data_IF_229609050610
#
_entry.id   IF_229609050610
#
_cell.length_a   1.000
_cell.length_b   1.000
_cell.length_c   1.000
_cell.angle_alpha   90.00
_cell.angle_beta   90.00
_cell.angle_gamma   90.00
#
_symmetry.space_group_name_H-M   'P 1'
#
loop_
_entity.id
_entity.type
_entity.pdbx_description
1 polymer ?
#
# COMPACT_ATOMS: atom_id res chain seq x y z
N UNK A 1 17.28 -5.31 -3.98
CA UNK A 1 16.23 -6.10 -2.64
C UNK A 1 15.97 -4.69 -2.06
N UNK A 2 14.82 -4.25 -1.74
CA UNK A 2 14.16 -3.54 -0.62
C UNK A 2 15.38 -3.84 0.53
N UNK A 3 16.20 -2.49 0.86
CA UNK A 3 16.94 -2.17 2.52
C UNK A 3 15.64 -2.00 3.62
N UNK A 4 14.50 -3.00 3.88
CA UNK A 4 13.68 -2.74 4.59
C UNK A 4 13.94 -3.58 6.14
N UNK A 5 13.91 -2.87 7.02
CA UNK A 5 13.86 -3.87 8.28
C UNK A 5 12.01 -4.30 8.44
N UNK A 6 12.07 -5.46 9.16
CA UNK A 6 11.09 -5.95 9.48
C UNK A 6 10.29 -5.53 10.44
N UNK A 7 10.62 -4.90 11.48
CA UNK A 7 10.41 -4.47 12.86
C UNK A 7 9.92 -2.92 12.00
N UNK A 8 10.76 -2.37 11.30
CA UNK A 8 10.36 -0.87 11.10
C UNK A 8 8.73 -0.95 10.06
N UNK A 9 8.96 -1.84 9.31
CA UNK A 9 7.24 -2.13 8.67
C UNK A 9 6.66 -2.25 8.93
N UNK A 10 6.28 -3.74 10.34
CA UNK A 10 5.64 -3.34 10.97
C UNK A 10 4.79 -2.48 11.88
N UNK A 11 6.18 -1.65 12.86
CA UNK A 11 5.49 -0.57 13.19
C UNK A 11 4.61 0.82 11.88
N UNK A 12 5.33 0.74 10.83
CA UNK A 12 4.90 1.71 10.14
C UNK A 12 3.10 1.46 9.68
N UNK A 13 2.89 0.36 9.86
CA UNK A 13 1.59 -0.33 9.28
C UNK A 13 0.60 -0.93 10.57
N UNK A 14 1.40 -1.55 11.64
CA UNK A 14 0.21 -1.63 12.59
C UNK A 14 0.77 -1.18 13.79
N UNK A 15 1.65 -0.18 14.19
CA UNK A 15 1.32 0.59 15.16
C UNK A 15 0.42 1.21 15.67
N UNK A 16 0.23 2.07 16.94
CA UNK A 16 -1.04 2.74 17.30
C UNK A 16 -1.05 3.98 16.43
N UNK A 17 -0.41 4.48 15.82
CA UNK A 17 -1.02 5.55 15.12
C UNK A 17 -1.97 5.18 13.83
N UNK A 18 -2.09 4.09 13.28
CA UNK A 18 -2.98 3.77 12.23
C UNK A 18 -2.36 3.94 10.81
N UNK A 19 -3.42 3.63 10.04
CA UNK A 19 -3.49 4.43 8.66
C UNK A 19 -4.32 5.18 8.16
N UNK A 20 -3.46 6.55 7.21
CA UNK A 20 -4.69 7.43 6.91
C UNK A 20 -5.14 6.89 5.49
N UNK A 21 -6.31 7.17 5.43
CA UNK A 21 -6.89 7.46 3.86
C UNK A 21 -6.78 8.55 3.47
N UNK A 22 -6.44 8.20 2.12
CA UNK A 22 -6.33 8.87 0.68
C UNK A 22 -7.21 9.02 0.39
N UNK A 23 -8.10 10.32 -0.10
CA UNK A 23 -9.36 10.42 -1.39
C UNK A 23 -8.87 9.78 -2.57
N UNK A 24 -9.44 8.81 -3.36
CA UNK A 24 -9.15 8.40 -4.59
C UNK A 24 -9.14 9.13 -5.37
N UNK A 25 -7.85 9.60 -5.94
CA UNK A 25 -8.01 10.42 -7.23
C UNK A 25 -8.51 10.02 -8.19
N UNK A 26 -8.96 9.07 -8.43
CA UNK A 26 -9.48 8.61 -10.14
C UNK A 26 -10.95 7.65 -10.23
N UNK A 27 -11.35 7.13 -11.19
CA UNK A 27 -12.28 5.93 -11.58
C UNK A 27 -12.55 4.86 -11.20
N UNK A 28 -11.35 4.14 -10.66
CA UNK A 28 -11.35 2.81 -10.48
C UNK A 28 -11.62 2.01 -9.27
N UNK A 29 -12.12 3.29 -8.12
CA UNK A 29 -12.85 3.30 -7.12
C UNK A 29 -12.16 2.43 -6.38
N UNK A 30 -10.51 2.57 -5.75
CA UNK A 30 -9.79 1.86 -5.52
C UNK A 30 -9.62 2.92 -3.94
N UNK A 31 -9.61 1.88 -2.60
CA UNK A 31 -9.04 2.96 -1.69
C UNK A 31 -7.66 2.72 -1.54
N UNK A 32 -7.37 4.17 -1.25
CA UNK A 32 -5.72 4.31 -0.64
C UNK A 32 -5.50 4.62 0.91
N UNK A 33 -4.47 4.09 1.50
CA UNK A 33 -4.05 4.18 2.87
C UNK A 33 -2.63 4.60 2.44
N UNK A 34 -1.89 5.83 3.95
CA UNK A 34 -1.00 6.15 3.86
C UNK A 34 -0.42 5.87 4.87
N UNK A 35 0.75 4.68 5.11
CA UNK A 35 1.30 4.94 6.75
C UNK A 35 1.56 6.30 7.38
N UNK A 36 1.19 6.50 8.52
CA UNK A 36 1.53 7.53 9.55
C UNK A 36 3.24 8.57 9.33
N UNK A 37 3.95 7.36 8.66
CA UNK A 37 5.47 8.27 8.38
C UNK A 37 5.87 8.56 7.23
N UNK A 38 4.37 8.18 6.04
CA UNK A 38 4.57 8.36 4.57
C UNK A 38 5.29 7.14 3.96
N UNK A 39 6.13 6.60 4.55
CA UNK A 39 6.89 5.11 3.65
C UNK A 39 5.97 3.99 2.70
N UNK A 40 4.83 4.25 3.41
CA UNK A 40 4.20 3.15 2.59
C UNK A 40 3.05 3.09 1.96
N UNK A 41 2.54 2.93 0.64
CA UNK A 41 0.92 3.58 0.63
C UNK A 41 0.39 2.09 0.21
N UNK A 42 -0.77 1.58 0.90
CA UNK A 42 -1.55 0.94 0.23
C UNK A 42 -2.62 1.19 -0.56
N UNK A 43 -3.12 -0.09 -1.49
CA UNK A 43 -3.90 0.24 -2.35
C UNK A 43 -4.40 -0.88 -2.64
N UNK A 44 -6.33 -0.76 -2.33
CA UNK A 44 -7.06 -2.02 -2.86
C UNK A 44 -6.73 -2.32 -4.54
N UNK A 45 -7.04 -3.35 -4.58
CA UNK A 45 -6.87 -4.09 -6.50
C UNK A 45 -8.37 -4.91 -6.37
N UNK A 46 -8.83 -5.19 -7.19
CA UNK A 46 -9.93 -5.74 -7.57
C UNK A 46 -9.20 -6.99 -8.17
N UNK A 47 -9.89 -7.82 -8.03
CA UNK A 47 -9.60 -9.16 -8.58
C UNK A 47 -9.22 -9.65 -10.11
N UNK A 48 -9.86 -8.70 -10.47
CA UNK A 48 -9.74 -8.75 -12.21
C UNK A 48 -7.90 -7.73 -12.16
N UNK A 49 -7.74 -6.69 -11.44
CA UNK A 49 -6.32 -6.40 -11.75
C UNK A 49 -4.96 -7.08 -10.93
N UNK A 50 -5.65 -7.81 -10.31
CA UNK A 50 -4.48 -8.70 -9.73
C UNK A 50 -3.32 -8.99 -10.56
N UNK A 51 -4.13 -9.83 -12.19
CA UNK A 51 -3.03 -10.53 -12.65
C UNK A 51 -2.49 -9.33 -13.82
N UNK A 52 -2.81 -8.60 -13.95
CA UNK A 52 -2.11 -7.14 -14.49
C UNK A 52 -0.70 -7.27 -13.65
N UNK A 53 -1.44 -6.76 -12.12
CA UNK A 53 -0.05 -6.39 -11.38
C UNK A 53 1.05 -7.27 -11.20
N UNK A 54 0.43 -8.50 -11.00
CA UNK A 54 1.61 -9.09 -10.77
C UNK A 54 2.53 -9.51 -11.90
N UNK A 55 2.51 -9.15 -13.28
CA UNK A 55 3.30 -8.98 -14.31
C UNK A 55 4.38 -7.87 -14.21
N UNK A 56 3.77 -7.09 -13.40
CA UNK A 56 4.62 -5.66 -13.47
C UNK A 56 5.65 -5.78 -12.31
N UNK A 57 5.29 -6.68 -11.42
CA UNK A 57 5.96 -6.82 -10.16
C UNK A 57 7.47 -7.55 -10.04
N UNK A 58 7.49 -8.80 -11.02
CA UNK A 58 8.69 -9.52 -11.52
C UNK A 58 9.34 -9.06 -12.32
N UNK A 59 9.39 -7.47 -12.82
CA UNK A 59 10.25 -6.60 -13.79
C UNK A 59 11.56 -5.62 -13.24
#
# INVERSE_FOLDING_TARGET
MFKLDAADYMMSICGDDGLRELPSPGKSGSLFYLSHDDRFLIKTLKKSELKLSANFIQT
#
